data_IF_466051010701
#
_entry.id   IF_466051010701
#
_cell.length_a   1.000
_cell.length_b   1.000
_cell.length_c   1.000
_cell.angle_alpha   90.00
_cell.angle_beta   90.00
_cell.angle_gamma   90.00
#
_symmetry.space_group_name_H-M   'P 1'
#
loop_
_entity.id
_entity.type
_entity.pdbx_description
1 polymer ?
#
# COMPACT_ATOMS: atom_id res chain seq x y z
N UNK A 1 4.53 38.12 2.43
CA UNK A 1 4.03 38.72 4.13
C UNK A 1 5.33 38.28 4.28
N UNK A 2 5.99 39.55 4.63
CA UNK A 2 7.43 39.79 5.83
C UNK A 2 6.70 39.67 7.15
N UNK A 3 8.05 39.00 7.85
CA UNK A 3 7.71 39.11 9.37
C UNK A 3 8.69 39.22 10.14
N UNK A 4 9.81 40.20 10.11
CA UNK A 4 10.24 40.84 11.16
C UNK A 4 11.03 40.28 12.64
N UNK A 5 12.52 40.50 11.96
CA UNK A 5 13.10 40.76 13.19
C UNK A 5 12.49 40.90 14.44
N UNK A 6 12.88 40.14 15.31
CA UNK A 6 13.08 40.25 16.46
C UNK A 6 14.55 39.42 17.03
N UNK A 7 15.32 40.62 17.17
CA UNK A 7 16.37 40.56 18.74
C UNK A 7 15.59 40.64 20.05
N UNK A 8 15.71 39.54 20.18
CA UNK A 8 15.01 39.44 21.86
C UNK A 8 16.55 38.09 22.96
N UNK A 9 16.35 39.76 23.32
CA UNK A 9 17.54 39.57 24.64
C UNK A 9 17.82 38.11 25.35
N UNK A 10 18.89 37.72 25.03
CA UNK A 10 19.68 36.38 25.71
C UNK A 10 19.87 36.30 27.46
N UNK A 11 18.55 36.70 27.51
CA UNK A 11 18.61 37.16 29.27
C UNK A 11 17.90 36.03 30.14
N UNK A 12 18.26 34.75 29.89
CA UNK A 12 17.92 33.81 31.00
C UNK A 12 18.94 32.55 30.75
N UNK A 13 20.31 32.67 30.62
CA UNK A 13 21.48 31.97 30.91
C UNK A 13 21.89 32.27 32.29
N UNK A 14 21.47 31.44 33.14
CA UNK A 14 21.75 31.60 34.57
C UNK A 14 23.33 32.44 34.45
N UNK A 15 23.87 33.06 35.76
CA UNK A 15 25.30 33.72 35.45
C UNK A 15 26.44 32.30 35.26
N UNK A 16 26.34 31.38 36.15
CA UNK A 16 27.02 30.09 35.64
C UNK A 16 27.02 29.46 34.15
N UNK A 17 25.83 29.95 33.39
CA UNK A 17 25.74 29.29 32.02
C UNK A 17 26.99 30.57 31.12
N UNK A 18 26.84 32.06 31.32
CA UNK A 18 27.45 32.79 30.77
C UNK A 18 28.89 32.69 31.10
N UNK A 19 29.57 32.70 32.32
CA UNK A 19 30.51 31.74 32.74
C UNK A 19 31.15 30.91 31.73
N UNK A 20 30.18 29.77 31.73
CA UNK A 20 30.64 28.73 31.40
C UNK A 20 30.72 28.71 29.64
N UNK A 21 30.00 29.53 28.52
CA UNK A 21 29.91 30.13 27.48
C UNK A 21 31.63 30.92 27.22
N UNK A 22 31.58 31.60 27.87
CA UNK A 22 32.77 32.98 28.02
C UNK A 22 33.51 31.88 28.36
N UNK A 23 34.36 31.00 28.48
CA UNK A 23 35.75 29.97 29.26
C UNK A 23 35.48 29.25 27.77
N UNK A 24 34.18 28.87 27.37
CA UNK A 24 34.63 27.83 25.97
C UNK A 24 34.93 28.84 24.76
N UNK A 25 34.53 29.78 24.82
CA UNK A 25 34.84 30.97 23.69
C UNK A 25 36.37 31.42 23.82
N UNK A 26 36.78 31.53 25.19
CA UNK A 26 37.96 31.92 25.37
C UNK A 26 39.13 30.94 25.13
N UNK A 27 38.62 29.02 24.99
CA UNK A 27 39.75 28.22 24.58
C UNK A 27 39.33 27.86 23.70
N UNK A 28 38.39 27.78 22.63
CA UNK A 28 37.99 28.31 21.10
C UNK A 28 38.90 29.43 20.77
N UNK A 29 39.41 30.63 21.06
CA UNK A 29 40.09 31.59 20.85
C UNK A 29 41.45 31.08 20.58
N UNK A 30 41.83 30.66 22.25
CA UNK A 30 43.16 30.13 21.92
C UNK A 30 43.67 28.94 21.36
N UNK A 31 43.32 27.95 21.12
CA UNK A 31 43.77 27.30 20.48
C UNK A 31 43.22 27.56 18.69
N UNK A 32 42.82 28.85 18.24
CA UNK A 32 42.88 28.90 17.00
C UNK A 32 44.43 28.96 16.34
N UNK A 33 44.29 28.02 14.94
CA UNK A 33 43.49 28.27 14.04
C UNK A 33 42.49 26.57 13.99
N UNK A 34 43.00 25.90 14.65
CA UNK A 34 43.20 24.28 14.68
C UNK A 34 41.52 23.86 15.77
N UNK A 35 40.93 24.98 16.27
CA UNK A 35 39.40 25.27 16.90
C UNK A 35 38.44 24.82 15.63
N UNK A 36 39.04 26.33 14.42
CA UNK A 36 37.84 26.13 13.53
C UNK A 36 37.17 24.49 12.83
N UNK A 37 38.17 23.70 12.95
CA UNK A 37 38.24 22.68 11.99
C UNK A 37 37.13 21.52 12.64
N UNK A 38 37.00 21.75 14.13
CA UNK A 38 36.20 20.83 15.45
C UNK A 38 34.57 21.73 15.14
N UNK A 39 34.98 23.04 15.14
CA UNK A 39 33.60 24.22 15.78
C UNK A 39 32.44 23.82 13.91
N UNK A 40 33.07 23.73 12.51
CA UNK A 40 32.59 23.84 11.67
C UNK A 40 31.58 22.50 11.37
N UNK A 41 30.44 22.91 11.01
CA UNK A 41 30.06 20.89 10.83
C UNK A 41 28.96 21.27 9.66
N UNK A 42 28.90 20.83 9.33
CA UNK A 42 27.94 20.61 7.33
C UNK A 42 26.46 19.46 7.62
N UNK A 43 25.78 19.85 7.65
CA UNK A 43 24.47 19.33 7.75
C UNK A 43 24.12 19.34 6.21
N UNK A 44 23.27 18.26 5.86
CA UNK A 44 23.07 17.61 4.64
C UNK A 44 21.40 18.59 4.55
N UNK A 45 21.00 18.60 2.81
CA UNK A 45 19.80 18.83 2.85
C UNK A 45 18.35 18.15 3.44
N UNK A 46 18.86 17.07 3.68
CA UNK A 46 17.82 16.49 4.05
C UNK A 46 17.69 15.83 5.50
N UNK A 47 19.05 16.73 6.09
CA UNK A 47 19.25 16.34 7.52
C UNK A 47 18.70 17.66 8.34
N UNK A 48 18.50 17.81 9.85
CA UNK A 48 17.82 19.00 10.28
C UNK A 48 19.13 18.20 11.57
N UNK A 49 19.73 19.39 12.27
CA UNK A 49 19.98 19.11 13.39
C UNK A 49 19.51 20.12 14.44
N UNK A 50 19.51 19.25 15.68
CA UNK A 50 18.58 19.76 16.55
C UNK A 50 19.87 20.16 17.92
N UNK A 51 19.94 21.28 18.55
CA UNK A 51 20.93 21.69 19.26
C UNK A 51 20.63 21.87 20.73
N UNK A 52 21.39 21.12 21.41
CA UNK A 52 20.85 21.67 22.59
C UNK A 52 22.10 22.00 23.84
N UNK A 53 22.18 24.00 23.97
CA UNK A 53 22.82 24.53 24.96
C UNK A 53 22.48 23.93 26.19
N UNK A 54 23.87 23.48 27.07
CA UNK A 54 23.25 23.20 28.22
C UNK A 54 22.66 22.36 28.81
N UNK A 55 22.08 21.43 28.19
CA UNK A 55 20.69 20.94 28.37
C UNK A 55 19.40 21.14 27.93
N UNK A 56 19.27 22.40 27.36
CA UNK A 56 18.07 23.00 27.21
C UNK A 56 18.28 23.43 25.29
N UNK A 57 17.13 23.23 25.15
CA UNK A 57 16.73 23.24 23.22
C UNK A 57 17.38 24.84 23.21
N UNK A 58 17.95 24.90 21.84
CA UNK A 58 18.31 26.29 21.37
C UNK A 58 17.01 27.20 21.10
N UNK A 59 16.54 28.82 21.48
CA UNK A 59 15.61 28.83 20.85
C UNK A 59 15.74 29.35 19.20
N UNK A 60 14.94 28.60 18.78
CA UNK A 60 14.50 28.86 16.83
C UNK A 60 14.66 27.30 16.68
N UNK A 61 14.38 26.52 17.65
CA UNK A 61 13.99 24.70 16.73
C UNK A 61 15.39 24.70 16.11
N UNK A 62 14.63 23.35 15.15
CA UNK A 62 15.74 22.40 14.65
C UNK A 62 16.78 23.68 13.38
N UNK A 63 18.01 23.96 13.34
CA UNK A 63 18.74 24.26 12.12
C UNK A 63 18.56 23.34 11.19
N UNK A 64 18.33 24.84 9.77
CA UNK A 64 18.33 24.31 8.44
C UNK A 64 19.43 23.67 8.25
N UNK A 65 19.30 23.15 6.35
CA UNK A 65 20.76 22.18 5.98
C UNK A 65 21.71 23.69 6.05
N UNK A 66 22.93 23.09 5.85
CA UNK A 66 24.24 24.42 5.42
C UNK A 66 25.27 24.14 6.58
N UNK A 67 26.12 25.51 6.65
CA UNK A 67 27.27 25.33 7.63
C UNK A 67 26.81 25.80 9.05
N UNK A 68 26.92 25.19 10.28
CA UNK A 68 26.38 25.76 11.36
C UNK A 68 28.00 25.75 12.50
N UNK A 69 27.91 26.73 13.03
CA UNK A 69 29.28 26.48 14.22
C UNK A 69 28.70 26.16 15.59
N UNK A 70 29.34 24.98 15.98
CA UNK A 70 28.65 24.53 17.20
C UNK A 70 30.04 25.00 18.34
N UNK A 71 30.03 25.06 19.07
CA UNK A 71 30.65 25.50 20.53
C UNK A 71 30.97 24.05 21.37
N UNK A 72 32.42 23.40 21.07
CA UNK A 72 32.80 22.62 22.02
C UNK A 72 32.68 22.44 23.06
N UNK A 73 32.38 21.65 24.00
CA UNK A 73 31.99 21.32 25.08
C UNK A 73 30.52 22.16 25.68
N UNK A 74 30.40 22.55 25.41
CA UNK A 74 28.52 23.45 26.02
C UNK A 74 27.55 22.70 25.01
N UNK A 75 27.85 22.51 23.56
CA UNK A 75 26.47 22.49 22.75
C UNK A 75 26.89 20.82 22.30
N UNK A 76 25.89 20.60 22.39
CA UNK A 76 25.71 18.94 21.96
C UNK A 76 24.23 19.13 20.52
N UNK A 77 25.22 18.50 19.36
CA UNK A 77 24.02 18.25 18.36
C UNK A 77 23.20 16.73 18.24
N UNK A 78 22.10 16.60 17.90
CA UNK A 78 21.47 15.75 17.06
C UNK A 78 21.21 15.37 15.81
N UNK A 79 21.76 14.86 15.06
CA UNK A 79 20.95 14.81 13.20
C UNK A 79 20.13 14.26 12.94
N UNK A 80 19.16 14.51 12.67
CA UNK A 80 18.04 14.18 12.64
C UNK A 80 17.64 13.78 10.47
N UNK A 81 17.45 12.57 10.19
CA UNK A 81 16.72 12.82 8.78
C UNK A 81 15.37 12.47 8.57
N UNK A 82 15.40 13.60 7.25
CA UNK A 82 12.95 13.97 7.20
C UNK A 82 13.32 13.24 5.90
N UNK A 83 13.92 12.46 5.20
CA UNK A 83 13.61 11.34 4.17
C UNK A 83 12.69 10.56 5.40
N UNK A 84 12.02 9.45 4.07
CA UNK A 84 10.75 8.17 4.28
C UNK A 84 11.88 7.06 4.88
N UNK A 85 12.02 6.73 5.88
CA UNK A 85 12.09 5.55 6.50
C UNK A 85 11.04 4.34 6.51
N UNK A 86 11.47 3.51 5.86
CA UNK A 86 10.63 1.87 6.57
C UNK A 86 10.93 1.32 7.68
N UNK A 87 10.08 0.31 7.99
CA UNK A 87 10.69 -0.51 8.65
C UNK A 87 9.70 -1.86 8.83
N UNK A 88 9.50 -3.02 8.88
CA UNK A 88 8.64 -4.19 9.22
C UNK A 88 8.40 -4.32 10.38
N UNK A 89 7.34 -4.60 10.76
CA UNK A 89 6.36 -4.81 11.83
C UNK A 89 6.80 -6.25 11.99
N UNK A 90 7.38 -6.48 12.82
CA UNK A 90 7.14 -8.22 12.90
C UNK A 90 5.59 -9.41 13.10
N UNK A 91 5.80 -10.50 12.61
CA UNK A 91 4.30 -11.25 11.75
C UNK A 91 3.88 -11.07 13.46
N UNK A 92 2.22 -10.91 13.43
CA UNK A 92 1.82 -11.08 14.91
C UNK A 92 0.71 -12.25 14.85
N UNK A 93 0.71 -13.06 15.70
CA UNK A 93 -0.04 -13.74 16.02
C UNK A 93 -1.59 -13.48 16.71
N UNK A 94 -2.23 -13.60 15.90
CA UNK A 94 -3.85 -13.00 16.68
C UNK A 94 -4.66 -14.43 16.02
N UNK A 95 -5.99 -14.19 17.30
CA UNK A 95 -7.41 -14.32 16.68
C UNK A 95 -8.22 -13.19 16.19
N UNK A 96 -8.80 -13.62 15.01
CA UNK A 96 -9.37 -12.42 13.93
C UNK A 96 -11.21 -12.71 15.09
N UNK A 97 -11.62 -11.97 14.70
CA UNK A 97 -13.31 -11.60 15.06
C UNK A 97 -14.06 -13.01 15.02
N UNK A 98 -13.82 -13.73 13.93
CA UNK A 98 -14.49 -14.97 13.47
C UNK A 98 -13.37 -16.02 13.92
N UNK A 99 -12.95 -16.18 15.28
CA UNK A 99 -12.47 -16.87 15.65
C UNK A 99 -11.34 -18.11 14.93
N UNK A 100 -10.28 -17.23 13.97
CA UNK A 100 -9.67 -17.89 13.02
C UNK A 100 -7.72 -17.56 13.65
N UNK A 101 -7.16 -18.66 14.06
CA UNK A 101 -5.94 -17.87 14.07
C UNK A 101 -4.94 -17.47 12.71
N UNK A 102 -4.13 -15.95 12.88
CA UNK A 102 -3.71 -15.68 11.75
C UNK A 102 -2.19 -15.29 11.72
N UNK A 103 -1.26 -14.99 11.18
CA UNK A 103 -0.12 -14.38 11.56
C UNK A 103 -0.39 -13.55 10.65
N UNK A 104 0.25 -11.96 10.76
CA UNK A 104 0.03 -11.15 9.60
C UNK A 104 1.24 -10.29 9.65
N UNK A 105 1.73 -9.71 9.28
CA UNK A 105 3.23 -8.58 9.03
C UNK A 105 2.88 -7.74 8.59
N UNK A 106 3.51 -6.51 8.45
CA UNK A 106 3.33 -5.13 7.24
C UNK A 106 4.34 -4.26 7.55
N UNK A 107 4.46 -3.32 6.83
CA UNK A 107 5.72 -2.55 6.72
C UNK A 107 5.13 -1.19 6.71
N UNK A 108 5.53 -0.08 7.70
CA UNK A 108 5.16 0.91 8.03
C UNK A 108 6.23 2.21 7.10
N UNK A 109 5.81 3.57 6.42
CA UNK A 109 6.75 4.14 5.88
C UNK A 109 6.01 5.47 6.28
N UNK A 110 6.97 5.84 7.07
CA UNK A 110 6.85 7.13 7.62
C UNK A 110 8.63 8.35 7.87
N UNK A 111 7.97 9.65 8.05
CA UNK A 111 9.30 10.09 8.35
C UNK A 111 8.66 10.65 9.35
N UNK A 112 9.46 11.54 9.48
CA UNK A 112 9.92 12.57 10.64
C UNK A 112 9.74 14.09 10.34
N UNK A 113 8.35 14.56 10.70
CA UNK A 113 8.49 15.79 10.05
C UNK A 113 8.56 17.33 11.23
N UNK A 114 8.69 16.89 12.22
CA UNK A 114 9.25 18.24 13.33
C UNK A 114 10.46 17.00 14.32
N UNK A 115 11.43 17.47 13.85
CA UNK A 115 12.86 16.51 14.51
C UNK A 115 12.68 17.25 15.77
N UNK A 116 12.64 18.46 16.09
CA UNK A 116 12.30 19.10 17.44
C UNK A 116 11.72 18.12 18.63
N UNK A 117 10.44 18.13 18.28
CA UNK A 117 9.54 17.15 18.93
C UNK A 117 9.83 15.70 18.76
N UNK A 118 10.80 15.00 17.96
CA UNK A 118 10.91 13.95 17.79
C UNK A 118 11.90 13.05 18.86
N UNK A 119 13.12 14.53 19.06
CA UNK A 119 13.89 14.19 19.86
C UNK A 119 13.65 14.82 21.23
N UNK A 120 12.70 15.41 21.39
CA UNK A 120 12.28 16.19 22.55
C UNK A 120 11.46 15.43 23.64
N UNK A 121 10.14 14.94 22.92
CA UNK A 121 9.10 14.56 23.27
C UNK A 121 9.35 12.77 23.68
N UNK A 122 10.36 12.36 23.32
CA UNK A 122 10.23 10.49 23.57
C UNK A 122 12.06 10.50 23.38
N UNK A 123 12.35 9.83 23.82
CA UNK A 123 13.83 8.79 24.34
C UNK A 123 13.82 8.53 22.63
N UNK A 124 13.61 7.03 22.24
CA UNK A 124 13.63 6.76 20.92
C UNK A 124 12.22 7.17 20.29
N UNK A 125 11.85 7.90 19.09
CA UNK A 125 10.51 7.93 18.79
C UNK A 125 10.27 6.47 17.56
N UNK A 126 11.25 6.39 17.44
CA UNK A 126 11.50 4.91 16.35
C UNK A 126 11.15 3.89 16.93
N UNK A 127 11.78 3.46 18.05
CA UNK A 127 11.31 2.30 18.57
C UNK A 127 9.72 2.43 19.11
N UNK A 128 9.52 3.37 19.73
CA UNK A 128 7.91 3.57 20.51
C UNK A 128 7.09 3.53 19.33
N UNK A 129 7.54 4.10 17.86
CA UNK A 129 6.57 4.23 16.91
C UNK A 129 6.45 2.29 16.37
N UNK A 130 7.53 1.60 16.54
CA UNK A 130 7.70 0.10 16.14
C UNK A 130 6.67 -0.53 17.24
N UNK A 131 6.50 -0.03 18.58
CA UNK A 131 6.03 -1.06 19.22
C UNK A 131 4.13 -0.69 19.58
N UNK A 132 4.40 0.57 19.06
CA UNK A 132 2.62 1.13 18.29
C UNK A 132 2.14 0.31 17.74
N UNK A 133 3.15 0.28 16.31
CA UNK A 133 2.91 -0.48 15.18
C UNK A 133 2.30 -1.91 15.45
N UNK A 134 2.99 -2.53 16.20
CA UNK A 134 2.78 -4.08 16.58
C UNK A 134 1.19 -3.94 17.33
N UNK A 135 1.06 -3.20 18.10
CA UNK A 135 0.15 -2.86 18.97
C UNK A 135 -1.03 -2.50 18.12
N UNK A 136 -1.27 -1.86 17.33
CA UNK A 136 -2.25 -1.17 16.45
C UNK A 136 -3.07 -2.28 15.52
N UNK A 137 -1.47 -3.37 15.18
CA UNK A 137 -1.65 -3.94 14.02
C UNK A 137 -2.26 -5.42 14.72
N UNK A 138 -2.24 -5.82 16.28
CA UNK A 138 -2.95 -6.82 16.99
C UNK A 138 -4.66 -6.10 17.17
N UNK A 139 -4.73 -5.10 17.44
CA UNK A 139 -6.00 -4.81 17.73
C UNK A 139 -6.62 -4.50 16.15
N UNK A 140 -6.70 -3.90 15.18
CA UNK A 140 -6.55 -4.17 13.66
C UNK A 140 -7.60 -5.61 12.91
N UNK A 141 -6.17 -6.26 13.36
CA UNK A 141 -6.93 -8.01 12.98
C UNK A 141 -7.58 -8.54 14.05
N UNK A 142 -7.97 -8.07 15.32
CA UNK A 142 -8.70 -8.42 16.03
C UNK A 142 -10.26 -8.05 15.81
N UNK A 143 -10.45 -6.92 15.39
CA UNK A 143 -11.82 -6.10 15.04
C UNK A 143 -12.27 -6.67 13.52
N UNK A 144 -11.77 -6.95 13.12
CA UNK A 144 -11.66 -7.73 11.20
C UNK A 144 -12.45 -9.03 11.38
N UNK A 145 -12.88 -9.40 10.52
CA UNK A 145 -13.15 -10.82 9.77
C UNK A 145 -12.01 -11.58 8.79
N UNK A 146 -11.62 -12.22 8.82
CA UNK A 146 -11.12 -13.29 8.04
C UNK A 146 -10.84 -12.59 6.12
N UNK A 147 -12.01 -12.93 6.31
CA UNK A 147 -12.67 -12.40 4.99
C UNK A 147 -12.21 -10.89 4.01
N UNK A 148 -12.15 -10.21 5.16
CA UNK A 148 -11.76 -8.74 5.37
C UNK A 148 -10.27 -8.54 4.74
N UNK A 149 -9.35 -9.22 5.84
CA UNK A 149 -8.30 -9.02 5.73
C UNK A 149 -7.57 -9.62 4.52
N UNK A 150 -8.31 -10.64 4.09
CA UNK A 150 -7.87 -11.25 2.58
C UNK A 150 -8.11 -10.38 1.63
N UNK A 151 -9.63 -9.87 1.34
CA UNK A 151 -10.41 -9.07 0.23
C UNK A 151 -9.89 -7.33 0.40
N UNK A 152 -9.52 -7.03 1.39
CA UNK A 152 -9.96 -5.20 1.68
C UNK A 152 -8.89 -4.99 2.30
N UNK A 153 -7.55 -5.43 2.06
CA UNK A 153 -6.56 -5.06 2.90
C UNK A 153 -5.82 -3.45 2.82
N UNK A 154 -6.45 -3.32 1.29
CA UNK A 154 -6.39 -1.82 1.17
C UNK A 154 -7.33 -0.71 2.58
N UNK A 155 -8.80 -0.87 2.74
CA UNK A 155 -9.17 -0.50 3.77
C UNK A 155 -8.65 -0.33 5.32
N UNK A 156 -8.30 -1.47 5.40
CA UNK A 156 -7.41 -1.95 6.94
C UNK A 156 -6.34 -1.26 6.85
N UNK A 157 -5.48 -0.95 5.89
CA UNK A 157 -3.97 -0.30 5.83
C UNK A 157 -4.60 0.98 6.20
N UNK A 158 -5.15 1.78 5.17
CA UNK A 158 -5.36 3.03 5.57
C UNK A 158 -6.43 3.60 6.87
N UNK A 159 -7.17 2.42 7.69
CA UNK A 159 -7.41 2.55 8.58
C UNK A 159 -6.36 2.67 10.01
N UNK A 160 -5.57 1.91 9.45
CA UNK A 160 -4.07 1.59 10.84
C UNK A 160 -3.16 2.84 10.51
N UNK A 161 -3.17 3.22 8.90
CA UNK A 161 -2.52 4.64 8.90
C UNK A 161 -2.83 5.34 9.94
N UNK A 162 -4.26 5.82 9.77
CA UNK A 162 -5.06 7.22 10.35
C UNK A 162 -4.64 6.66 11.82
N UNK A 163 -5.20 5.70 12.43
CA UNK A 163 -4.34 5.75 13.60
C UNK A 163 -3.44 5.90 14.38
N UNK A 164 -2.40 5.28 13.51
CA UNK A 164 -1.22 5.67 14.05
C UNK A 164 0.02 7.03 13.50
N UNK A 165 -0.66 7.82 12.58
CA UNK A 165 -0.09 9.02 12.15
C UNK A 165 -0.91 9.77 13.17
N UNK A 166 -2.35 9.78 13.96
CA UNK A 166 -2.85 10.49 15.11
C UNK A 166 -1.74 10.50 16.34
N UNK A 167 -1.70 8.98 16.43
CA UNK A 167 -0.87 8.76 17.83
C UNK A 167 0.19 9.34 17.79
N UNK A 168 1.11 9.45 16.26
CA UNK A 168 2.56 9.34 16.36
C UNK A 168 3.05 11.06 16.23
N UNK A 169 1.84 11.99 15.61
CA UNK A 169 2.14 13.25 15.37
C UNK A 169 2.50 13.96 17.04
N UNK A 170 2.04 13.27 18.11
CA UNK A 170 2.80 13.91 19.72
C UNK A 170 4.28 14.00 19.51
N UNK A 171 4.94 12.56 18.55
CA UNK A 171 6.29 12.44 18.52
C UNK A 171 6.67 13.09 17.57
N UNK A 172 6.48 13.75 16.74
CA UNK A 172 6.75 14.69 15.55
C UNK A 172 7.29 13.78 14.36
N UNK A 173 6.70 12.45 14.40
CA UNK A 173 6.63 11.35 13.26
C UNK A 173 5.19 11.56 12.51
N UNK A 174 5.17 11.67 10.79
CA UNK A 174 4.07 11.64 10.05
C UNK A 174 3.88 10.59 9.25
N UNK A 175 3.23 9.56 9.43
CA UNK A 175 3.18 7.95 8.98
C UNK A 175 2.69 8.42 7.30
N UNK A 176 3.69 7.90 6.28
CA UNK A 176 2.61 8.35 4.98
C UNK A 176 1.75 6.93 4.41
N UNK A 177 2.40 5.77 4.85
CA UNK A 177 1.22 4.57 4.55
C UNK A 177 1.84 3.77 5.28
N UNK A 178 0.87 2.47 5.42
CA UNK A 178 1.02 0.98 5.85
C UNK A 178 0.78 0.17 4.98
N UNK A 179 1.60 -1.04 4.90
CA UNK A 179 1.04 -1.90 3.76
C UNK A 179 0.97 -3.27 4.31
N UNK A 180 0.40 -4.01 4.62
CA UNK A 180 0.32 -5.30 4.91
C UNK A 180 0.62 -6.47 3.81
N UNK A 181 1.93 -7.11 4.40
CA UNK A 181 2.56 -7.53 3.40
C UNK A 181 2.52 -8.97 3.42
N UNK A 182 2.36 -9.86 4.19
CA UNK A 182 1.68 -11.24 4.33
C UNK A 182 1.26 -11.62 5.20
N UNK A 183 -0.09 -12.59 5.04
CA UNK A 183 -1.51 -12.85 5.35
C UNK A 183 -0.89 -14.80 6.20
N UNK A 184 -0.60 -15.15 6.66
CA UNK A 184 -0.34 -16.31 6.86
C UNK A 184 -1.66 -17.04 7.84
N UNK A 185 -1.80 -18.33 7.30
CA UNK A 185 -3.04 -19.38 7.93
C UNK A 185 -2.20 -20.90 8.17
N UNK A 186 -2.66 -21.07 9.06
CA UNK A 186 -2.80 -22.66 9.44
C UNK A 186 -2.95 -23.50 8.08
N UNK A 187 -1.86 -24.39 8.15
CA UNK A 187 -1.60 -25.24 6.79
C UNK A 187 -3.14 -25.91 6.75
N UNK A 188 -3.43 -26.56 7.33
CA UNK A 188 -4.82 -27.05 7.68
C UNK A 188 -5.96 -26.64 6.75
N UNK A 189 -6.43 -25.46 7.60
CA UNK A 189 -7.38 -24.09 7.44
C UNK A 189 -6.98 -23.74 5.89
N UNK A 190 -6.17 -23.37 5.16
CA UNK A 190 -5.46 -22.99 4.05
C UNK A 190 -5.96 -24.07 3.20
N UNK A 191 -5.91 -25.40 3.69
CA UNK A 191 -6.40 -26.75 2.52
C UNK A 191 -7.57 -26.91 2.31
N UNK A 192 -8.07 -26.17 3.94
CA UNK A 192 -9.75 -26.77 3.67
C UNK A 192 -10.51 -25.56 2.88
N UNK A 193 -9.60 -24.32 3.27
CA UNK A 193 -10.31 -23.02 2.55
C UNK A 193 -10.22 -22.38 0.95
N UNK A 194 -8.95 -23.63 0.60
CA UNK A 194 -8.95 -23.92 -1.10
C UNK A 194 -9.44 -24.89 -1.84
N UNK A 195 -9.49 -25.96 -0.76
CA UNK A 195 -11.04 -27.28 -1.38
C UNK A 195 -12.45 -26.74 -1.35
N UNK A 196 -12.78 -25.91 -0.51
CA UNK A 196 -14.07 -25.12 -0.69
C UNK A 196 -14.06 -24.27 -1.56
N UNK A 197 -13.04 -23.38 -2.22
CA UNK A 197 -13.18 -22.25 -2.95
C UNK A 197 -13.28 -22.73 -4.56
N UNK A 198 -12.53 -24.02 -4.38
CA UNK A 198 -12.25 -24.95 -5.82
C UNK A 198 -14.58 -25.46 -6.22
N UNK A 199 -14.29 -26.22 -5.04
CA UNK A 199 -15.76 -26.83 -5.01
C UNK A 199 -16.77 -25.58 -5.74
N UNK A 200 -16.45 -24.47 -4.99
CA UNK A 200 -17.41 -23.48 -5.19
C UNK A 200 -17.57 -22.68 -6.71
N UNK A 201 -16.57 -22.79 -6.74
CA UNK A 201 -15.89 -22.04 -8.38
C UNK A 201 -16.25 -23.13 -9.51
N UNK A 202 -15.97 -24.52 -9.42
CA UNK A 202 -16.92 -25.62 -10.00
C UNK A 202 -18.15 -25.58 -10.34
N UNK A 203 -18.81 -25.21 -9.26
CA UNK A 203 -20.14 -25.09 -9.15
C UNK A 203 -21.02 -23.78 -10.13
N UNK A 204 -20.44 -22.58 -9.52
CA UNK A 204 -20.63 -21.29 -10.01
C UNK A 204 -20.51 -21.56 -11.78
N UNK A 205 -19.32 -22.22 -12.34
CA UNK A 205 -18.89 -22.76 -13.46
C UNK A 205 -20.07 -23.48 -14.48
N UNK A 206 -20.33 -24.29 -13.69
CA UNK A 206 -21.68 -25.05 -14.09
C UNK A 206 -22.96 -24.71 -14.23
N UNK A 207 -23.13 -23.70 -13.49
CA UNK A 207 -24.76 -22.93 -13.30
C UNK A 207 -24.56 -21.60 -14.40
N UNK A 208 -23.44 -20.94 -14.95
CA UNK A 208 -22.63 -20.58 -15.81
C UNK A 208 -22.90 -20.77 -17.44
N UNK A 209 -22.55 -22.12 -17.20
CA UNK A 209 -22.36 -22.97 -18.51
C UNK A 209 -24.06 -23.54 -19.00
N UNK A 210 -24.93 -24.08 -17.79
CA UNK A 210 -25.93 -23.97 -17.84
C UNK A 210 -27.13 -22.95 -18.54
N UNK A 211 -26.63 -21.78 -17.73
CA UNK A 211 -27.40 -20.40 -17.92
C UNK A 211 -27.12 -20.12 -19.82
N UNK A 212 -25.63 -19.97 -19.88
CA UNK A 212 -25.30 -19.96 -21.52
C UNK A 212 -25.71 -21.05 -22.36
N UNK A 213 -26.26 -21.66 -21.63
CA UNK A 213 -26.31 -22.81 -23.11
C UNK A 213 -28.08 -22.35 -23.17
N UNK A 214 -28.56 -22.55 -22.00
CA UNK A 214 -30.39 -21.53 -21.96
C UNK A 214 -30.55 -20.33 -23.02
N UNK A 215 -29.67 -19.44 -22.56
CA UNK A 215 -29.15 -18.13 -23.54
C UNK A 215 -29.67 -18.65 -24.98
N UNK A 216 -28.31 -19.66 -25.34
CA UNK A 216 -27.94 -19.81 -26.81
C UNK A 216 -28.90 -20.80 -27.44
N UNK A 217 -29.99 -21.51 -26.74
CA UNK A 217 -30.70 -22.20 -27.51
C UNK A 217 -31.89 -21.20 -27.51
N UNK A 218 -32.44 -20.39 -26.56
CA UNK A 218 -33.61 -19.49 -26.82
C UNK A 218 -33.34 -18.09 -28.07
N UNK A 219 -32.00 -17.80 -28.09
CA UNK A 219 -31.80 -17.21 -29.23
C UNK A 219 -31.39 -18.07 -30.89
N UNK A 220 -31.09 -19.21 -30.40
CA UNK A 220 -31.40 -19.97 -31.79
C UNK A 220 -32.65 -20.50 -32.14
N UNK A 221 -33.77 -20.59 -31.38
CA UNK A 221 -35.12 -20.88 -31.67
C UNK A 221 -35.67 -19.70 -32.13
N UNK A 222 -35.57 -18.42 -31.48
CA UNK A 222 -36.20 -17.19 -31.87
C UNK A 222 -35.23 -16.97 -33.56
N UNK A 223 -33.95 -17.11 -34.06
CA UNK A 223 -33.69 -17.51 -35.55
C UNK A 223 -34.32 -18.20 -35.91
N UNK A 224 -34.72 -19.78 -35.96
CA UNK A 224 -35.47 -20.45 -36.78
C UNK A 224 -36.38 -19.92 -36.96
N UNK A 225 -37.41 -19.81 -35.78
CA UNK A 225 -38.67 -19.13 -36.24
C UNK A 225 -38.50 -17.91 -36.98
N UNK A 226 -37.99 -16.93 -37.26
CA UNK A 226 -37.19 -15.84 -38.16
C UNK A 226 -36.94 -16.57 -39.30
N UNK A 227 -36.67 -17.00 -39.38
CA UNK A 227 -35.99 -18.02 -40.65
C UNK A 227 -37.16 -19.01 -41.55
N UNK A 228 -38.12 -19.71 -40.49
CA UNK A 228 -39.30 -19.90 -41.08
C UNK A 228 -40.45 -18.96 -41.45
N UNK A 229 -40.25 -17.65 -41.02
CA UNK A 229 -41.48 -17.13 -41.49
C UNK A 229 -41.08 -16.36 -43.32
N UNK A 230 -39.55 -16.88 -43.94
CA UNK A 230 -38.91 -16.20 -45.32
C UNK A 230 -38.39 -17.98 -45.59
N UNK A 231 -39.02 -18.45 -46.80
CA UNK A 231 -38.27 -20.03 -47.13
C UNK A 231 -37.20 -19.41 -47.84
N UNK A 232 -36.84 -18.22 -48.84
CA UNK A 232 -35.80 -17.65 -48.87
C UNK A 232 -34.41 -17.12 -48.10
N UNK A 233 -34.61 -17.67 -47.04
CA UNK A 233 -33.67 -16.84 -45.64
C UNK A 233 -32.81 -18.48 -45.27
N UNK A 234 -33.61 -19.62 -45.19
CA UNK A 234 -32.94 -21.11 -45.40
C UNK A 234 -32.17 -21.28 -46.48
N UNK A 235 -32.36 -20.63 -47.77
CA UNK A 235 -31.60 -21.11 -48.96
C UNK A 235 -30.13 -20.19 -48.97
N UNK A 236 -30.38 -18.59 -48.17
CA UNK A 236 -29.47 -17.95 -48.38
C UNK A 236 -28.40 -18.86 -47.30
N UNK A 237 -29.06 -19.63 -46.02
CA UNK A 237 -28.11 -20.01 -45.02
C UNK A 237 -27.58 -20.90 -45.74
N UNK A 238 -27.83 -21.32 -46.43
CA UNK A 238 -27.50 -22.82 -46.81
C UNK A 238 -25.79 -22.61 -47.65
N UNK A 239 -26.17 -21.30 -48.57
CA UNK A 239 -25.27 -20.86 -49.57
C UNK A 239 -24.22 -20.28 -48.33
N UNK A 240 -24.20 -19.62 -47.50
CA UNK A 240 -23.26 -19.28 -46.42
C UNK A 240 -22.55 -20.44 -46.13
N UNK A 241 -23.05 -21.35 -45.21
CA UNK A 241 -22.67 -22.91 -45.34
C UNK A 241 -21.64 -23.13 -45.89
N UNK A 242 -22.27 -23.71 -47.34
CA UNK A 242 -20.88 -23.77 -48.40
C UNK A 242 -20.10 -23.39 -48.43
N UNK A 243 -20.11 -21.77 -48.55
CA UNK A 243 -18.83 -20.77 -48.69
C UNK A 243 -18.10 -21.20 -47.52
N UNK A 244 -18.79 -21.11 -45.91
CA UNK A 244 -17.62 -22.05 -45.18
C UNK A 244 -16.86 -22.66 -44.80
N UNK A 245 -17.56 -24.04 -45.67
CA UNK A 245 -16.99 -25.76 -45.73
C UNK A 245 -16.19 -25.07 -47.18
N UNK A 246 -16.13 -24.65 -48.09
CA UNK A 246 -15.10 -24.03 -48.89
C UNK A 246 -14.21 -23.41 -48.57
N UNK A 247 -14.12 -22.53 -47.89
CA UNK A 247 -12.88 -22.15 -47.02
C UNK A 247 -11.96 -23.35 -46.79
N UNK A 248 -12.50 -23.61 -45.62
CA UNK A 248 -11.86 -24.70 -44.25
C UNK A 248 -10.70 -25.49 -45.19
N UNK A 249 -11.05 -25.49 -46.89
CA UNK A 249 -9.90 -26.68 -47.53
C UNK A 249 -10.40 -28.11 -47.46
N UNK A 250 -11.50 -28.45 -47.16
CA UNK A 250 -11.30 -30.23 -47.05
C UNK A 250 -11.99 -30.71 -48.14
N UNK A 251 -11.31 -31.80 -48.66
CA UNK A 251 -11.14 -32.44 -50.16
C UNK A 251 -12.84 -33.20 -50.41
N UNK A 252 -13.48 -33.62 -49.44
CA UNK A 252 -14.95 -33.82 -49.72
C UNK A 252 -15.75 -33.37 -48.84
N UNK A 253 -16.95 -33.05 -49.97
CA UNK A 253 -18.42 -32.13 -49.74
C UNK A 253 -19.52 -33.25 -50.00
N UNK A 254 -19.60 -33.48 -48.57
CA UNK A 254 -21.04 -34.40 -48.53
C UNK A 254 -22.15 -33.58 -48.41
N UNK A 255 -22.92 -33.65 -49.49
CA UNK A 255 -24.05 -32.89 -50.26
C UNK A 255 -24.95 -33.83 -49.60
N UNK A 256 -25.74 -33.14 -48.50
CA UNK A 256 -27.30 -33.27 -48.14
C UNK A 256 -28.53 -33.05 -48.85
N UNK A 257 -29.13 -33.31 -49.78
CA UNK A 257 -29.50 -33.26 -50.80
C UNK A 257 -31.38 -33.35 -49.58
N UNK A 258 -32.01 -31.95 -49.80
CA UNK A 258 -33.72 -32.16 -49.31
C UNK A 258 -34.43 -33.28 -49.68
N UNK A 259 -35.05 -34.36 -48.96
CA UNK A 259 -35.68 -35.11 -49.40
C UNK A 259 -37.06 -34.60 -50.14
N UNK A 260 -37.65 -33.18 -50.18
CA UNK A 260 -38.53 -32.65 -50.80
C UNK A 260 -38.25 -32.90 -52.24
N UNK A 261 -37.10 -32.69 -52.88
CA UNK A 261 -36.76 -32.42 -54.00
C UNK A 261 -37.04 -33.66 -54.91
N UNK A 262 -36.39 -34.79 -53.86
CA UNK A 262 -36.24 -36.33 -54.04
C UNK A 262 -37.65 -36.81 -54.03
N UNK A 263 -38.75 -36.34 -53.24
CA UNK A 263 -40.11 -36.90 -53.49
C UNK A 263 -40.75 -36.03 -54.36
N UNK A 264 -40.65 -35.05 -54.45
CA UNK A 264 -41.16 -34.80 -56.32
C UNK A 264 -41.30 -35.61 -57.15
N UNK A 265 -39.58 -36.26 -57.62
CA UNK A 265 -39.17 -36.62 -58.42
C UNK A 265 -39.74 -38.15 -58.58
N UNK A 266 -39.90 -38.77 -57.16
CA UNK A 266 -40.39 -40.49 -57.53
C UNK A 266 -41.83 -40.21 -57.77
N UNK A 267 -42.79 -39.41 -57.20
CA UNK A 267 -44.35 -39.05 -57.11
C UNK A 267 -44.70 -38.53 -58.48
N UNK A 268 -44.00 -38.03 -59.07
CA UNK A 268 -44.13 -38.07 -60.96
C UNK A 268 -44.11 -39.29 -61.72
N UNK A 269 -43.38 -40.90 -60.73
CA UNK A 269 -43.40 -41.42 -61.57
C UNK A 269 -44.36 -42.58 -61.50
N UNK A 270 -45.43 -42.50 -60.90
CA UNK A 270 -46.73 -43.47 -60.66
C UNK A 270 -48.10 -42.59 -60.93
#
# INVERSE_FOLDING_TARGET
>A
MSQDTGEQNDSSQGVCGAILTLFSIGIAACTFPLSLFFCIKVVQEYERAVIFRLGRLLHGGAKGPGIFFILPCIEHYTKVDLRTLTFDVPPQEVLTKDSVTVSVDAVVYYRVHNATVSVANVENAHHSTRLLAQTTLRNMLGTHNLHEILSDRESISNSMQTVLDECTGAWGIKVERVEIKDVRLPVQLQRAMAAEAEAAREARAKVIAAEGEQKSARALKEAAEVIAQSPAALQLRYLQTLNTISAEKNSTIIFPLPIDFISHFIRSNV
#
